data_IF_926743173499
#
_entry.id   IF_926743173499
#
_cell.length_a   1.000
_cell.length_b   1.000
_cell.length_c   1.000
_cell.angle_alpha   90.00
_cell.angle_beta   90.00
_cell.angle_gamma   90.00
#
_symmetry.space_group_name_H-M   'P 1'
#
loop_
_entity.id
_entity.type
_entity.pdbx_description
1 polymer ?
#
# COMPACT_ATOMS: atom_id res chain seq x y z
N UNK A 1 -20.49 -5.49 2.21
CA UNK A 1 -19.49 -5.37 1.56
C UNK A 1 -19.18 -4.03 0.48
N UNK A 2 -18.59 -3.37 0.46
CA UNK A 2 -18.53 -2.39 -0.38
C UNK A 2 -17.08 -2.12 -1.63
N UNK A 3 -17.27 -2.04 -2.87
CA UNK A 3 -16.31 -2.27 -3.79
C UNK A 3 -16.32 -0.13 -4.12
N UNK A 4 -15.22 -0.18 -5.15
CA UNK A 4 -14.80 0.89 -5.05
C UNK A 4 -13.55 0.71 -6.85
N UNK A 5 -13.78 1.83 -7.55
CA UNK A 5 -12.85 2.01 -8.53
C UNK A 5 -12.57 3.69 -8.40
N UNK A 6 -11.16 3.38 -8.56
CA UNK A 6 -10.30 4.97 -8.57
C UNK A 6 -9.77 5.31 -10.04
N UNK A 7 -9.23 6.19 -10.39
CA UNK A 7 -8.84 6.35 -11.31
C UNK A 7 -7.27 7.49 -10.62
N UNK A 8 -5.79 7.01 -11.59
CA UNK A 8 -4.79 7.81 -11.10
C UNK A 8 -4.73 8.79 -12.34
N UNK A 9 -4.47 9.98 -12.35
CA UNK A 9 -4.37 10.78 -13.06
C UNK A 9 -2.71 11.36 -13.18
N UNK A 10 -2.36 11.60 -13.96
CA UNK A 10 -0.61 11.62 -14.50
C UNK A 10 -0.44 13.67 -14.16
N UNK A 11 -1.15 14.27 -13.21
CA UNK A 11 -0.77 15.38 -12.99
C UNK A 11 0.18 16.13 -12.07
N UNK A 12 0.91 15.03 -11.45
CA UNK A 12 2.64 15.55 -10.82
C UNK A 12 3.31 15.33 -11.77
N UNK A 13 4.71 16.06 -11.16
CA UNK A 13 5.69 15.93 -12.09
C UNK A 13 6.46 14.78 -12.20
N UNK A 14 6.83 14.38 -13.34
CA UNK A 14 7.68 13.32 -13.27
C UNK A 14 8.54 13.62 -14.77
N UNK A 15 9.28 14.57 -14.94
CA UNK A 15 10.71 14.60 -15.56
C UNK A 15 11.06 15.91 -14.90
N UNK A 16 11.83 15.22 -13.77
CA UNK A 16 12.46 16.31 -12.98
C UNK A 16 13.54 15.99 -13.11
N UNK A 17 14.62 16.94 -13.42
CA UNK A 17 15.91 16.62 -14.23
C UNK A 17 16.86 17.41 -12.97
N UNK A 18 18.22 16.24 -12.97
CA UNK A 18 19.05 16.27 -11.65
C UNK A 18 19.78 18.08 -11.97
N UNK A 19 20.12 18.64 -10.80
CA UNK A 19 20.87 19.58 -10.98
C UNK A 19 22.17 19.83 -10.96
N UNK A 20 22.89 18.07 -10.80
CA UNK A 20 24.33 17.80 -10.83
C UNK A 20 24.75 17.65 -12.19
N UNK A 21 24.07 16.77 -13.06
CA UNK A 21 24.48 15.86 -14.23
C UNK A 21 23.48 16.45 -15.29
N UNK A 22 22.54 17.04 -15.24
CA UNK A 22 21.45 17.11 -16.45
C UNK A 22 20.57 16.19 -16.98
N UNK A 23 20.45 14.92 -16.22
CA UNK A 23 19.79 13.87 -16.37
C UNK A 23 18.68 13.83 -15.77
N UNK A 24 17.73 12.91 -16.23
CA UNK A 24 16.26 13.07 -15.69
C UNK A 24 16.39 11.87 -14.50
N UNK A 25 15.60 12.45 -13.20
CA UNK A 25 15.97 11.63 -12.29
C UNK A 25 14.75 9.87 -12.48
N UNK A 26 15.46 9.32 -11.48
CA UNK A 26 14.96 7.37 -11.68
C UNK A 26 13.29 7.91 -11.37
N UNK A 27 12.71 7.14 -11.86
CA UNK A 27 11.09 7.22 -12.15
C UNK A 27 10.58 6.90 -10.68
N UNK A 28 11.45 6.28 -9.36
CA UNK A 28 10.86 6.36 -8.40
C UNK A 28 11.08 7.24 -7.50
N UNK A 29 11.90 7.81 -7.87
CA UNK A 29 12.05 9.26 -7.34
C UNK A 29 11.33 10.15 -7.05
N UNK A 30 10.78 10.44 -8.41
CA UNK A 30 10.04 11.44 -8.89
C UNK A 30 8.59 11.57 -8.13
N UNK A 31 7.99 12.59 -7.96
CA UNK A 31 7.04 12.61 -6.96
C UNK A 31 5.44 12.06 -8.03
N UNK A 32 5.75 11.91 -9.05
CA UNK A 32 4.43 11.47 -9.94
C UNK A 32 5.04 9.93 -10.63
N UNK A 33 4.40 9.55 -11.37
CA UNK A 33 4.56 8.92 -12.32
C UNK A 33 4.35 9.06 -13.92
N UNK A 34 3.88 10.31 -14.08
CA UNK A 34 3.73 10.26 -15.28
C UNK A 34 2.57 9.61 -16.35
N UNK A 35 1.86 8.67 -15.68
CA UNK A 35 1.02 7.72 -16.26
C UNK A 35 -0.52 7.91 -15.80
N UNK A 36 -1.31 7.10 -16.60
CA UNK A 36 -2.31 6.62 -16.20
C UNK A 36 -2.43 5.56 -15.26
N UNK A 37 -3.71 5.16 -14.73
CA UNK A 37 -3.98 4.26 -13.50
C UNK A 37 -5.17 3.87 -13.40
N UNK A 38 -5.21 3.05 -13.11
CA UNK A 38 -7.02 2.64 -12.66
C UNK A 38 -6.36 1.72 -11.11
N UNK A 39 -7.40 1.86 -10.03
CA UNK A 39 -7.26 1.09 -8.64
C UNK A 39 -8.84 0.61 -8.83
N UNK A 40 -8.83 -0.69 -8.31
CA UNK A 40 -10.18 -1.22 -8.15
C UNK A 40 -10.06 -2.13 -6.77
N UNK A 41 -10.61 -2.03 -6.08
CA UNK A 41 -10.80 -2.45 -4.74
C UNK A 41 -12.25 -2.68 -4.14
N UNK A 42 -11.74 -4.22 -3.64
CA UNK A 42 -13.34 -4.74 -2.91
C UNK A 42 -12.87 -4.89 -1.27
N UNK A 43 -14.07 -4.77 -0.25
CA UNK A 43 -13.69 -4.77 1.04
C UNK A 43 -15.14 -5.48 1.75
N UNK A 44 -15.04 -6.45 2.86
CA UNK A 44 -15.76 -6.84 3.28
C UNK A 44 -15.99 -7.24 4.77
N UNK A 45 -16.31 -6.65 5.71
CA UNK A 45 -16.63 -7.04 6.89
C UNK A 45 -18.02 -7.38 7.79
N UNK A 46 -17.23 -8.04 8.58
CA UNK A 46 -18.55 -8.88 9.35
C UNK A 46 -18.56 -9.07 10.92
N UNK A 47 -19.51 -9.56 11.51
CA UNK A 47 -18.98 -9.45 13.33
C UNK A 47 -19.69 -11.20 13.38
N UNK A 48 -18.68 -11.70 13.78
CA UNK A 48 -19.05 -13.28 14.14
C UNK A 48 -18.62 -13.84 15.73
N UNK A 49 -19.08 -14.46 15.80
CA UNK A 49 -18.26 -15.08 17.37
C UNK A 49 -17.70 -13.89 17.84
N UNK A 50 -18.76 -12.50 18.23
CA UNK A 50 -17.89 -11.85 19.17
C UNK A 50 -16.61 -11.46 18.71
N UNK A 51 -16.01 -11.46 17.79
CA UNK A 51 -14.84 -10.86 17.02
C UNK A 51 -15.29 -10.23 15.64
N UNK A 52 -14.99 -9.37 15.09
CA UNK A 52 -15.05 -8.37 13.82
C UNK A 52 -13.62 -8.93 12.55
N UNK A 53 -14.16 -9.43 11.97
CA UNK A 53 -13.78 -10.10 11.02
C UNK A 53 -13.56 -9.00 9.68
N UNK A 54 -12.77 -8.89 8.83
CA UNK A 54 -12.41 -7.95 8.03
C UNK A 54 -11.65 -8.53 6.87
N UNK A 55 -12.21 -8.48 5.69
CA UNK A 55 -11.21 -8.89 4.12
C UNK A 55 -11.03 -7.67 3.39
N UNK A 56 -10.04 -7.35 2.98
CA UNK A 56 -9.88 -6.22 1.22
C UNK A 56 -9.14 -7.04 0.45
N UNK A 57 -9.08 -6.31 -0.67
CA UNK A 57 -8.43 -7.01 -1.98
C UNK A 57 -8.18 -5.76 -2.63
N UNK A 58 -7.66 -5.08 -3.00
CA UNK A 58 -7.11 -4.08 -4.21
C UNK A 58 -6.46 -4.58 -5.39
N UNK A 59 -6.47 -3.87 -6.61
CA UNK A 59 -5.30 -4.07 -8.01
C UNK A 59 -5.26 -3.31 -8.80
N UNK A 60 -3.98 -2.72 -8.78
CA UNK A 60 -3.92 -1.57 -9.30
C UNK A 60 -2.94 -1.97 -11.27
N UNK A 61 -3.92 -1.44 -12.25
CA UNK A 61 -3.61 -1.44 -13.34
C UNK A 61 -2.56 -0.09 -13.32
N UNK A 62 -1.27 -0.18 -14.10
CA UNK A 62 -0.31 1.07 -14.45
C UNK A 62 -0.17 1.20 -16.06
N UNK A 63 -0.47 1.96 -16.02
CA UNK A 63 -0.21 2.51 -17.90
C UNK A 63 1.55 3.22 -18.00
N UNK A 64 2.00 3.19 -19.71
CA UNK A 64 3.45 3.93 -19.53
C UNK A 64 3.08 5.02 -19.44
N UNK A 65 4.37 5.69 -19.18
CA UNK A 65 4.52 7.27 -18.86
C UNK A 65 4.80 7.62 -20.76
N UNK A 66 4.45 9.16 -20.78
CA UNK A 66 5.18 9.40 -22.39
C UNK A 66 7.22 9.35 -22.29
N UNK A 67 7.51 8.71 -21.56
CA UNK A 67 9.27 8.17 -21.76
C UNK A 67 8.89 6.70 -21.77
N UNK A 68 8.18 5.63 -22.20
CA UNK A 68 7.97 4.43 -22.19
C UNK A 68 7.99 4.04 -20.94
N UNK A 69 8.33 4.29 -20.03
CA UNK A 69 8.51 3.43 -18.33
C UNK A 69 6.91 3.07 -17.72
N UNK A 70 6.96 2.35 -17.68
CA UNK A 70 5.65 1.45 -17.06
C UNK A 70 6.02 0.92 -15.84
N UNK A 71 5.06 1.01 -14.85
CA UNK A 71 5.39 0.73 -13.22
C UNK A 71 4.72 -0.57 -12.94
N UNK A 72 5.55 -1.19 -12.56
CA UNK A 72 4.59 -2.85 -12.43
C UNK A 72 3.33 -2.25 -12.09
N UNK A 73 1.96 -3.23 -11.99
CA UNK A 73 0.98 -3.74 -11.33
C UNK A 73 0.62 -4.02 -10.05
N UNK A 74 0.17 -3.53 -9.38
CA UNK A 74 0.10 -3.73 -8.03
C UNK A 74 -1.00 -4.52 -7.25
N UNK A 75 -0.75 -5.19 -6.34
CA UNK A 75 -1.98 -6.28 -5.93
C UNK A 75 -1.65 -6.33 -4.30
N UNK A 76 -2.84 -6.20 -3.38
CA UNK A 76 -2.76 -6.00 -2.02
C UNK A 76 -4.27 -6.99 -1.57
N UNK A 77 -3.88 -7.68 -0.93
CA UNK A 77 -4.94 -8.62 0.19
C UNK A 77 -4.53 -8.07 1.16
N UNK A 78 -5.69 -7.80 2.30
CA UNK A 78 -5.19 -8.10 3.74
C UNK A 78 -6.69 -8.87 4.33
N UNK A 79 -6.36 -10.01 5.21
CA UNK A 79 -7.56 -10.62 6.01
C UNK A 79 -6.85 -9.79 7.69
N UNK A 80 -8.28 -9.48 8.11
CA UNK A 80 -8.05 -8.92 9.80
C UNK A 80 -9.24 -9.87 10.46
N UNK A 81 -8.88 -9.69 12.09
CA UNK A 81 -9.90 -9.91 12.84
C UNK A 81 -9.76 -8.76 14.41
N UNK A 82 -10.50 -8.43 14.92
CA UNK A 82 -10.37 -7.29 15.91
C UNK A 82 -11.22 -7.71 17.04
N UNK A 83 -11.10 -7.79 18.21
CA UNK A 83 -12.47 -7.46 19.52
C UNK A 83 -11.78 -6.63 20.36
N UNK A 84 -13.25 -5.76 20.35
CA UNK A 84 -13.55 -4.96 21.54
C UNK A 84 -13.29 -5.58 23.21
N UNK A 85 -12.63 -4.84 23.62
CA UNK A 85 -12.40 -4.92 25.01
C UNK A 85 -13.10 -3.93 25.79
N UNK A 86 -13.86 -3.36 26.33
CA UNK A 86 -14.23 -2.77 27.38
C UNK A 86 -14.20 -1.37 26.29
N UNK A 87 -13.48 -0.13 26.50
CA UNK A 87 -12.94 1.13 25.62
C UNK A 87 -11.99 0.80 25.07
N UNK A 88 -11.18 -0.25 24.77
CA UNK A 88 -10.14 -0.70 23.77
C UNK A 88 -10.74 -1.96 23.16
N UNK A 89 -10.29 -1.96 21.84
CA UNK A 89 -10.21 -2.77 20.95
C UNK A 89 -8.40 -3.58 20.35
N UNK A 90 -8.52 -4.49 20.20
CA UNK A 90 -7.27 -5.23 19.80
C UNK A 90 -7.56 -5.80 18.54
N UNK A 91 -6.76 -6.30 17.83
CA UNK A 91 -6.84 -6.17 16.23
C UNK A 91 -5.58 -7.21 15.59
N UNK A 92 -5.60 -7.87 14.98
CA UNK A 92 -4.69 -8.17 14.10
C UNK A 92 -4.97 -8.82 12.40
N UNK A 93 -4.08 -7.98 11.34
CA UNK A 93 -4.30 -8.82 10.40
C UNK A 93 -2.91 -8.67 9.49
N UNK A 94 -3.50 -9.97 8.69
CA UNK A 94 -2.27 -10.38 7.61
C UNK A 94 -2.04 -9.75 6.13
N UNK A 95 -1.49 -9.03 5.79
CA UNK A 95 -1.47 -8.60 3.84
C UNK A 95 -0.47 -9.20 3.52
N UNK A 96 -0.84 -9.84 2.13
CA UNK A 96 -0.27 -9.90 0.89
C UNK A 96 -0.26 -8.73 -0.12
N UNK A 97 1.06 -8.47 -0.25
CA UNK A 97 1.54 -7.30 -0.88
C UNK A 97 2.21 -7.78 -2.30
N UNK A 98 1.72 -7.84 -3.41
CA UNK A 98 2.80 -8.19 -4.73
C UNK A 98 2.54 -6.90 -5.73
N UNK A 99 4.03 -6.22 -6.08
CA UNK A 99 4.12 -5.42 -6.92
C UNK A 99 4.62 -6.08 -8.52
N UNK A 100 4.79 -5.63 -9.34
CA UNK A 100 4.85 -6.36 -11.00
C UNK A 100 6.43 -5.65 -11.23
N UNK A 101 7.13 -6.27 -11.84
CA UNK A 101 8.10 -5.82 -12.53
C UNK A 101 7.76 -4.55 -13.08
N UNK A 102 8.38 -3.35 -13.33
CA UNK A 102 8.55 -2.25 -14.12
C UNK A 102 9.01 -2.79 -15.63
N UNK A 103 8.67 -2.42 -16.40
CA UNK A 103 9.32 -2.04 -17.79
C UNK A 103 9.56 -0.81 -18.26
N UNK A 104 10.89 -0.94 -19.49
CA UNK A 104 11.46 0.25 -19.62
C UNK A 104 11.48 0.20 -21.22
N UNK A 105 11.08 0.98 -21.99
CA UNK A 105 11.04 0.56 -23.60
C UNK A 105 10.76 -0.57 -23.53
N UNK A 106 9.35 -1.65 -23.03
CA UNK A 106 9.13 -3.08 -23.04
C UNK A 106 10.22 -4.58 -22.59
N UNK A 107 11.51 -3.67 -22.24
CA UNK A 107 12.00 -4.52 -21.51
C UNK A 107 11.77 -4.20 -19.67
N UNK A 108 12.18 -5.58 -19.51
CA UNK A 108 11.63 -5.30 -17.97
C UNK A 108 12.82 -5.46 -16.83
N UNK A 109 12.62 -4.38 -15.74
CA UNK A 109 13.45 -3.37 -15.36
C UNK A 109 13.60 -5.31 -13.86
N UNK A 110 15.39 -5.14 -13.86
CA UNK A 110 15.35 -6.40 -13.02
C UNK A 110 15.39 -6.10 -11.46
N UNK A 111 15.59 -5.09 -11.03
CA UNK A 111 15.20 -4.66 -9.67
C UNK A 111 14.54 -3.60 -9.34
N UNK A 112 13.13 -4.58 -9.80
CA UNK A 112 12.15 -3.65 -9.32
C UNK A 112 10.77 -4.63 -8.98
N UNK A 113 9.82 -4.44 -8.40
CA UNK A 113 9.02 -5.42 -8.13
C UNK A 113 9.34 -6.26 -6.97
N UNK A 114 7.89 -7.14 -6.46
CA UNK A 114 8.66 -8.08 -5.23
C UNK A 114 7.41 -8.97 -4.73
N UNK A 115 7.31 -9.29 -3.62
CA UNK A 115 5.87 -10.03 -2.76
C UNK A 115 6.52 -9.66 -1.23
N UNK A 116 5.55 -8.99 -0.53
CA UNK A 116 5.68 -9.46 0.81
C UNK A 116 4.53 -9.41 1.43
N UNK A 117 4.44 -10.37 2.41
CA UNK A 117 3.59 -10.39 3.48
C UNK A 117 4.25 -10.17 4.89
N UNK A 118 2.90 -9.34 5.16
CA UNK A 118 3.00 -8.26 6.33
C UNK A 118 2.19 -8.88 7.61
N UNK A 119 2.43 -8.90 8.43
CA UNK A 119 2.15 -8.98 10.35
C UNK A 119 1.41 -8.14 10.75
N UNK A 120 0.68 -7.26 10.48
CA UNK A 120 -0.19 -6.03 11.46
C UNK A 120 -0.95 -5.88 13.03
N UNK A 121 -0.17 -6.62 13.88
CA UNK A 121 -0.86 -6.17 14.90
C UNK A 121 -1.01 -4.65 15.75
N UNK A 122 -2.33 -4.40 16.40
CA UNK A 122 -3.08 -3.34 16.09
C UNK A 122 -3.87 -2.82 17.78
N UNK A 123 -3.73 -1.74 17.99
CA UNK A 123 -4.83 -1.51 19.46
C UNK A 123 -5.10 -0.01 19.13
N UNK A 124 -6.55 -0.12 19.25
CA UNK A 124 -7.38 1.17 19.65
C UNK A 124 -7.82 1.41 20.75
N UNK A 125 -7.65 2.71 21.33
CA UNK A 125 -8.51 2.88 22.15
C UNK A 125 -9.86 3.98 22.26
N UNK A 126 -11.16 3.88 22.15
CA UNK A 126 -11.81 4.68 22.43
C UNK A 126 -11.91 6.12 23.40
N UNK A 127 -11.98 6.92 23.62
CA UNK A 127 -12.08 8.41 24.23
C UNK A 127 -13.60 8.86 24.44
N UNK A 128 -14.16 9.80 24.47
CA UNK A 128 -15.36 10.37 24.93
C UNK A 128 -15.24 11.31 23.35
N UNK A 129 -14.38 11.72 23.05
CA UNK A 129 -14.66 12.63 21.64
C UNK A 129 -13.89 12.06 20.39
N UNK A 130 -13.36 10.87 20.47
CA UNK A 130 -12.60 10.19 19.60
C UNK A 130 -12.23 8.60 19.89
N UNK A 131 -10.58 8.55 18.94
CA UNK A 131 -9.71 7.35 19.10
C UNK A 131 -8.38 7.67 18.84
N UNK A 132 -7.61 7.04 20.04
CA UNK A 132 -6.48 6.73 19.30
C UNK A 132 -6.02 5.40 18.77
N UNK A 133 -5.11 5.01 17.84
CA UNK A 133 -4.56 3.83 17.30
C UNK A 133 -3.14 3.94 17.09
N UNK A 134 -2.52 2.51 17.34
CA UNK A 134 -1.31 2.22 16.55
C UNK A 134 -1.40 0.77 16.31
N UNK A 135 -0.61 0.83 15.01
CA UNK A 135 -0.76 -0.29 14.55
C UNK A 135 0.95 -0.37 13.91
N UNK A 136 1.75 -1.76 14.28
CA UNK A 136 2.90 -2.51 13.63
C UNK A 136 2.93 -3.33 12.79
N UNK A 137 3.39 -2.82 11.48
CA UNK A 137 3.53 -3.71 10.35
C UNK A 137 4.87 -4.15 10.10
N UNK A 138 4.73 -5.68 10.24
CA UNK A 138 6.52 -6.16 10.54
C UNK A 138 6.27 -7.38 9.09
N UNK A 139 6.81 -7.00 8.12
CA UNK A 139 6.99 -8.17 7.08
C UNK A 139 7.51 -9.25 7.24
N UNK A 140 7.07 -10.62 7.64
CA UNK A 140 7.23 -11.80 7.76
C UNK A 140 8.11 -12.32 6.80
N UNK A 141 7.18 -12.29 5.54
CA UNK A 141 7.82 -13.20 4.23
C UNK A 141 8.33 -12.39 3.31
N UNK A 142 9.33 -11.96 2.92
CA UNK A 142 9.62 -10.80 1.69
C UNK A 142 10.16 -11.79 0.58
N UNK A 143 10.59 -11.44 -0.60
CA UNK A 143 10.81 -11.71 -1.91
C UNK A 143 10.81 -10.65 -2.77
N UNK A 144 11.87 -9.88 -2.24
CA UNK A 144 12.36 -8.88 -3.62
C UNK A 144 13.41 -9.21 -4.66
N UNK A 145 13.46 -8.47 -5.42
CA UNK A 145 14.21 -8.82 -6.62
C UNK A 145 15.77 -8.15 -6.58
N UNK A 146 16.50 -9.21 -6.54
CA UNK A 146 17.96 -8.64 -6.03
C UNK A 146 18.45 -7.70 -4.78
N UNK A 147 19.02 -6.92 -5.29
CA UNK A 147 19.50 -6.06 -3.69
C UNK A 147 18.56 -4.47 -3.64
N UNK A 148 16.98 -5.08 -3.57
CA UNK A 148 16.11 -4.46 -2.72
C UNK A 148 16.31 -3.51 -1.42
N UNK A 149 16.10 -2.12 -0.81
CA UNK A 149 15.78 -1.95 0.67
C UNK A 149 14.55 -2.75 0.77
N UNK A 150 14.21 -3.02 1.58
CA UNK A 150 12.49 -3.35 2.28
C UNK A 150 12.83 -3.19 3.37
N UNK A 151 11.54 -2.29 4.14
CA UNK A 151 11.46 -2.06 5.37
C UNK A 151 11.28 -3.37 6.50
N UNK A 152 11.81 -2.70 7.55
CA UNK A 152 12.11 -4.10 8.46
C UNK A 152 10.68 -4.10 9.86
N UNK A 153 10.34 -3.03 9.78
CA UNK A 153 8.98 -2.94 9.75
C UNK A 153 8.53 -1.35 10.37
N UNK A 154 6.91 -0.64 10.62
CA UNK A 154 6.91 0.47 10.63
C UNK A 154 5.98 0.36 11.63
N UNK A 155 5.68 1.69 12.70
CA UNK A 155 4.85 2.17 13.19
C UNK A 155 4.14 3.23 13.46
N UNK A 156 2.72 2.61 12.92
CA UNK A 156 1.77 4.16 12.46
C UNK A 156 1.09 3.90 13.87
N UNK A 157 0.70 5.24 14.62
CA UNK A 157 0.22 6.32 15.28
C UNK A 157 -0.27 7.45 15.07
N UNK A 158 -2.09 7.16 15.63
CA UNK A 158 -2.37 7.84 14.66
C UNK A 158 -3.97 8.17 16.15
N UNK A 159 -4.48 9.46 15.76
CA UNK A 159 -5.14 10.20 16.55
C UNK A 159 -6.80 10.02 15.52
N UNK A 160 -8.17 10.09 15.79
CA UNK A 160 -9.23 10.30 15.21
C UNK A 160 -10.21 10.67 15.96
N UNK A 161 -10.82 12.17 15.58
CA UNK A 161 -11.66 12.99 16.52
C UNK A 161 -12.75 13.12 15.33
N UNK A 162 -14.44 12.46 15.92
CA UNK A 162 -15.50 13.28 15.39
C UNK A 162 -15.84 14.22 15.79
N UNK A 163 -16.70 15.12 14.98
CA UNK A 163 -16.83 16.72 15.20
C UNK A 163 -18.50 16.48 15.04
#
# INVERSE_FOLDING_TARGET
LLAGLAAQVPIGKSRLVDPHDGGIYDPTMQPGTGSWGAVASLQYGTRRVGLDWSASGSYQLTTANGLGYRFGNEAIGALGVGRGIGRSAASCQIKAHRLGRSEYLGHRVPSTGGSMLILTPGVRMRTSTGSVYAFYQRPVHRRVNEYQLASRGALLVGVSRAF
#
